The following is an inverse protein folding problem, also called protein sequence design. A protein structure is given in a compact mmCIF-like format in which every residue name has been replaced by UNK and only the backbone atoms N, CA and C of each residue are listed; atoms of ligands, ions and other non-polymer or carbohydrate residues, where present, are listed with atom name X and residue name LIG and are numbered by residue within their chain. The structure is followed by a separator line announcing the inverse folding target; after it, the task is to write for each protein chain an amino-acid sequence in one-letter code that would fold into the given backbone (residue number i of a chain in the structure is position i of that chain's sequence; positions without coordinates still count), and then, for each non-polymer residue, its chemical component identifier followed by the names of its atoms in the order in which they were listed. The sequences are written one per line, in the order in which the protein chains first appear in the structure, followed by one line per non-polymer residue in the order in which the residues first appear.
data_IF_835153814317
#
_entry.id   IF_835153814317
#
_cell.length_a   1.000
_cell.length_b   1.000
_cell.length_c   1.000
_cell.angle_alpha   90.00
_cell.angle_beta   90.00
_cell.angle_gamma   90.00
#
_symmetry.space_group_name_H-M   'P 1'
#
loop_
_entity.id
_entity.type
_entity.pdbx_description
1 polymer ?
#
# COMPACT_ATOMS: atom_id res chain seq x y z
N UNK A 1 -43.99 -1.74 0.62
CA UNK A 1 -43.83 -3.29 -0.28
C UNK A 1 -42.92 -4.26 0.32
N UNK A 2 -43.34 -5.34 0.41
CA UNK A 2 -42.00 -6.36 1.05
C UNK A 2 -41.00 -6.20 -0.35
N UNK A 3 -40.16 -6.27 0.11
CA UNK A 3 -38.93 -6.50 -0.60
C UNK A 3 -37.79 -7.60 -0.84
N UNK A 4 -37.73 -8.46 -1.73
CA UNK A 4 -36.80 -9.72 -1.57
C UNK A 4 -35.38 -9.27 -0.99
N UNK A 5 -34.65 -9.80 -0.10
CA UNK A 5 -33.56 -9.79 0.36
C UNK A 5 -32.87 -11.22 -0.21
N UNK A 6 -31.72 -11.17 -0.81
CA UNK A 6 -30.70 -12.67 -0.42
C UNK A 6 -29.40 -12.09 0.20
N UNK A 7 -29.52 -13.29 1.10
CA UNK A 7 -28.51 -13.81 2.26
C UNK A 7 -28.05 -15.20 1.90
N UNK A 8 -26.60 -14.93 2.40
CA UNK A 8 -25.72 -16.49 1.53
C UNK A 8 -24.44 -16.61 2.71
N UNK A 9 -24.22 -18.11 2.76
CA UNK A 9 -22.67 -17.95 3.49
C UNK A 9 -21.77 -18.41 2.43
N UNK A 10 -20.68 -17.56 2.42
CA UNK A 10 -19.50 -18.00 1.36
C UNK A 10 -18.07 -18.43 2.53
N UNK A 11 -17.90 -19.53 1.51
CA UNK A 11 -17.02 -20.51 2.03
C UNK A 11 -16.01 -20.66 0.72
N UNK A 12 -14.20 -20.34 0.54
CA UNK A 12 -13.55 -20.29 -0.71
C UNK A 12 -12.49 -20.79 0.12
N UNK A 13 -11.95 -22.06 -1.00
CA UNK A 13 -10.85 -22.28 -0.72
C UNK A 13 -9.88 -22.38 -1.58
N UNK A 14 -9.06 -21.51 -1.39
CA UNK A 14 -7.47 -21.58 -2.71
C UNK A 14 -8.34 -21.09 -4.02
N UNK A 15 -8.58 -20.28 -3.99
CA UNK A 15 -9.23 -19.36 -5.02
C UNK A 15 -8.36 -18.85 -5.81
N UNK A 16 -7.66 -19.17 -6.93
CA UNK A 16 -6.26 -18.25 -7.87
C UNK A 16 -6.69 -16.79 -7.84
N UNK A 17 -5.99 -15.95 -7.56
CA UNK A 17 -6.16 -14.38 -7.89
C UNK A 17 -6.45 -14.34 -9.45
N UNK A 18 -5.85 -15.04 -10.53
CA UNK A 18 -6.29 -14.64 -11.27
C UNK A 18 -7.29 -14.52 -12.27
N UNK A 19 -8.67 -14.73 -11.92
CA UNK A 19 -9.70 -14.19 -12.36
C UNK A 19 -9.94 -12.71 -11.74
N UNK A 20 -9.14 -12.30 -11.22
CA UNK A 20 -9.05 -11.04 -10.81
C UNK A 20 -8.09 -10.04 -11.65
N UNK A 21 -7.32 -10.32 -12.49
CA UNK A 21 -6.53 -9.92 -13.25
C UNK A 21 -7.19 -8.49 -14.37
N UNK A 22 -8.03 -8.65 -14.90
CA UNK A 22 -8.86 -7.89 -15.70
C UNK A 22 -9.69 -6.91 -14.98
N UNK A 23 -9.92 -7.20 -13.57
CA UNK A 23 -10.29 -6.18 -13.07
C UNK A 23 -9.22 -5.17 -12.17
N UNK A 24 -7.99 -5.69 -11.85
CA UNK A 24 -6.87 -4.70 -10.95
C UNK A 24 -6.25 -4.16 -12.42
N UNK A 25 -6.35 -4.56 -13.70
CA UNK A 25 -5.97 -4.05 -14.95
C UNK A 25 -6.48 -2.39 -15.27
N UNK A 26 -8.09 -2.40 -14.48
CA UNK A 26 -8.57 -1.16 -14.83
C UNK A 26 -7.97 -0.33 -14.18
N UNK A 27 -7.36 -0.56 -12.75
CA UNK A 27 -7.17 0.55 -11.72
C UNK A 27 -5.24 0.79 -11.92
N UNK A 28 -4.98 0.13 -12.89
CA UNK A 28 -3.47 0.27 -12.97
C UNK A 28 -2.03 -0.35 -12.60
N UNK A 29 -3.34 -1.70 -12.03
CA UNK A 29 -2.59 -3.28 -11.37
C UNK A 29 -2.42 -3.87 -11.98
N UNK A 30 -0.99 -4.78 -12.24
CA UNK A 30 -0.84 -5.94 -12.77
C UNK A 30 -1.11 -6.96 -11.60
N UNK A 31 -1.77 -8.04 -11.89
CA UNK A 31 -1.34 -9.30 -10.94
C UNK A 31 -0.73 -10.42 -11.43
N UNK A 32 -0.04 -10.73 -10.96
CA UNK A 32 1.28 -12.19 -11.69
C UNK A 32 0.88 -13.47 -11.02
N UNK A 33 0.95 -12.85 -9.48
CA UNK A 33 0.38 -14.37 -8.93
C UNK A 33 -0.54 -14.39 -7.89
N UNK A 34 -1.02 -15.59 -7.19
CA UNK A 34 -1.76 -15.63 -5.87
C UNK A 34 -2.87 -16.18 -5.39
N UNK A 35 -2.75 -16.68 -4.26
CA UNK A 35 -4.46 -17.28 -4.15
C UNK A 35 -4.80 -16.70 -3.08
N UNK A 36 -6.28 -17.16 -2.84
CA UNK A 36 -6.94 -16.45 -1.93
C UNK A 36 -8.18 -17.07 -0.96
N UNK A 37 -8.16 -17.43 0.87
CA UNK A 37 -9.32 -18.08 0.59
C UNK A 37 -10.25 -17.42 1.72
N UNK A 38 -11.34 -17.75 1.95
CA UNK A 38 -12.17 -16.94 2.72
C UNK A 38 -13.72 -17.44 3.77
N UNK A 39 -14.17 -16.84 4.08
CA UNK A 39 -15.40 -17.59 4.89
C UNK A 39 -16.01 -15.75 5.38
N UNK A 40 -17.25 -15.84 5.34
CA UNK A 40 -18.45 -15.08 5.90
C UNK A 40 -19.72 -14.95 5.36
N UNK A 41 -20.36 -14.20 5.37
CA UNK A 41 -21.51 -14.03 4.93
C UNK A 41 -22.09 -12.21 3.99
N UNK A 42 -22.72 -12.75 3.11
CA UNK A 42 -23.28 -11.73 2.42
C UNK A 42 -24.61 -11.48 2.38
N UNK A 43 -25.02 -10.35 2.63
CA UNK A 43 -26.26 -9.94 2.33
C UNK A 43 -26.88 -8.70 1.20
N UNK A 44 -27.76 -8.82 0.43
CA UNK A 44 -28.21 -8.09 -0.36
C UNK A 44 -29.11 -7.60 -0.82
N UNK A 45 -29.95 -6.70 -0.11
CA UNK A 45 -31.40 -5.94 -0.31
C UNK A 45 -31.26 -4.52 -0.90
N UNK A 46 -32.53 -3.91 -1.35
CA UNK A 46 -32.67 -2.99 -1.95
C UNK A 46 -31.85 -1.70 -1.12
N UNK A 47 -32.18 -2.09 0.15
CA UNK A 47 -31.40 -0.67 0.73
C UNK A 47 -30.34 -1.35 1.97
N UNK A 48 -30.21 -3.06 1.79
CA UNK A 48 -29.10 -3.08 2.78
C UNK A 48 -27.92 -3.77 2.01
N UNK A 49 -26.56 -3.82 1.84
CA UNK A 49 -25.61 -4.59 1.50
C UNK A 49 -24.16 -4.54 2.81
N UNK A 50 -24.39 -5.86 2.72
CA UNK A 50 -23.52 -6.65 4.05
C UNK A 50 -22.32 -7.49 3.03
N UNK A 51 -20.79 -7.50 3.62
CA UNK A 51 -20.20 -8.08 3.37
C UNK A 51 -19.45 -8.49 4.84
N UNK A 52 -19.51 -9.20 5.54
CA UNK A 52 -19.34 -9.94 6.84
C UNK A 52 -18.01 -10.90 6.66
N UNK A 53 -16.80 -10.60 6.34
CA UNK A 53 -15.91 -11.89 6.28
C UNK A 53 -15.39 -12.04 7.70
N UNK A 54 -15.43 -13.55 7.78
CA UNK A 54 -15.18 -14.12 9.35
C UNK A 54 -13.01 -13.95 9.09
N UNK A 55 -12.69 -14.51 8.19
CA UNK A 55 -11.51 -14.18 7.47
C UNK A 55 -11.59 -14.24 6.25
N UNK A 56 -10.31 -13.55 5.86
CA UNK A 56 -9.07 -13.64 4.08
C UNK A 56 -7.95 -13.68 4.33
N UNK A 57 -7.83 -14.79 3.60
CA UNK A 57 -6.59 -15.28 4.00
C UNK A 57 -5.57 -14.74 2.23
N UNK A 58 -4.72 -14.39 1.67
CA UNK A 58 -3.83 -13.87 0.72
C UNK A 58 -2.73 -14.93 0.58
N UNK A 59 -2.52 -15.74 -0.17
CA UNK A 59 -1.12 -16.69 -0.52
C UNK A 59 0.18 -16.03 -1.30
N UNK A 60 0.72 -15.75 -1.38
CA UNK A 60 1.77 -15.67 -2.21
C UNK A 60 1.56 -14.27 -3.14
N UNK A 61 0.62 -13.25 -2.80
CA UNK A 61 0.37 -12.03 -3.68
C UNK A 61 1.28 -11.71 -4.70
N UNK A 62 1.39 -11.41 -5.81
CA UNK A 62 2.65 -10.65 -6.17
C UNK A 62 1.70 -9.60 -7.52
N UNK A 63 2.03 -8.31 -6.72
CA UNK A 63 1.44 -7.68 -7.75
C UNK A 63 2.04 -6.06 -7.98
N UNK A 64 2.25 -5.55 -8.70
CA UNK A 64 2.73 -4.10 -9.24
C UNK A 64 1.74 -3.08 -9.54
N UNK A 65 1.67 -1.87 -8.93
CA UNK A 65 0.82 -0.85 -9.35
C UNK A 65 1.50 0.01 -9.73
N UNK A 66 1.11 0.17 -11.35
CA UNK A 66 1.53 1.04 -12.70
C UNK A 66 1.09 2.49 -12.37
N UNK A 67 1.88 3.86 -11.39
CA UNK A 67 1.82 5.03 -11.49
C UNK A 67 1.67 5.73 -13.04
N UNK A 68 0.96 5.96 -13.72
CA UNK A 68 0.55 6.73 -14.59
C UNK A 68 0.07 8.25 -14.12
N UNK A 69 0.67 9.51 -14.69
CA UNK A 69 -0.42 10.45 -14.72
C UNK A 69 -1.06 10.71 -15.58
N UNK A 70 -2.94 10.12 -15.42
CA UNK A 70 -3.74 10.07 -16.01
C UNK A 70 -3.60 11.93 -16.38
N UNK A 71 -4.17 12.23 -17.45
CA UNK A 71 -4.18 13.65 -18.38
C UNK A 71 -5.62 13.88 -17.81
N UNK A 72 -6.47 13.89 -17.16
CA UNK A 72 -7.57 14.41 -16.32
C UNK A 72 -6.80 15.18 -15.00
N UNK A 73 -7.51 16.75 -15.40
CA UNK A 73 -6.63 17.62 -14.66
C UNK A 73 -8.32 17.72 -13.55
N UNK A 74 -8.05 17.70 -12.47
CA UNK A 74 -6.45 17.69 -11.71
C UNK A 74 -6.13 16.26 -10.92
N UNK A 75 -4.91 16.21 -10.24
CA UNK A 75 -4.57 15.05 -9.37
C UNK A 75 -4.67 15.14 -8.38
N UNK A 76 -5.81 16.04 -8.16
CA UNK A 76 -6.07 16.05 -6.51
C UNK A 76 -7.56 15.21 -6.22
N UNK A 77 -8.29 14.62 -7.86
CA UNK A 77 -8.98 13.43 -7.82
C UNK A 77 -8.65 12.09 -7.98
N UNK A 78 -6.91 12.03 -7.73
CA UNK A 78 -6.75 10.50 -7.63
C UNK A 78 -6.65 9.82 -6.05
N UNK A 79 -5.88 10.82 -5.15
CA UNK A 79 -6.15 10.50 -4.03
C UNK A 79 -7.20 11.22 -3.63
N UNK A 80 -7.94 12.48 -4.21
CA UNK A 80 -9.75 12.49 -3.78
C UNK A 80 -10.13 11.44 -4.12
N UNK A 81 -10.61 10.52 -5.74
CA UNK A 81 -11.26 9.55 -5.78
C UNK A 81 -11.12 8.46 -4.67
N UNK A 82 -10.03 8.44 -4.15
CA UNK A 82 -9.60 7.04 -3.20
C UNK A 82 -9.92 7.46 -2.06
N UNK A 83 -9.74 8.62 -1.54
CA UNK A 83 -10.52 9.50 -0.28
C UNK A 83 -12.40 9.61 -0.41
N UNK A 84 -12.74 10.21 -1.39
CA UNK A 84 -13.93 9.85 -1.80
C UNK A 84 -14.50 8.38 -2.19
N UNK A 85 -14.26 7.47 -2.95
CA UNK A 85 -14.22 6.14 -2.47
C UNK A 85 -14.94 5.74 -1.26
N UNK A 86 -13.52 5.94 -0.52
CA UNK A 86 -13.17 5.78 0.75
C UNK A 86 -14.25 6.12 1.92
N UNK A 87 -14.64 7.46 1.74
CA UNK A 87 -15.74 8.48 2.35
C UNK A 87 -17.02 8.17 1.43
N UNK A 88 -17.15 7.52 0.62
CA UNK A 88 -18.69 7.52 -0.58
C UNK A 88 -18.84 5.86 0.54
N UNK A 89 -17.76 5.11 1.07
CA UNK A 89 -18.50 3.91 2.05
C UNK A 89 -18.58 3.98 3.74
N UNK A 90 -17.57 5.14 3.76
CA UNK A 90 -17.67 5.14 5.12
C UNK A 90 -18.46 5.68 5.84
N UNK A 91 -19.02 4.78 6.86
CA UNK A 91 -20.31 5.02 7.84
C UNK A 91 -21.46 5.32 6.76
N UNK A 92 -21.74 4.86 5.68
CA UNK A 92 -22.73 4.68 4.66
C UNK A 92 -23.72 4.19 5.29
N UNK A 93 -24.94 4.66 5.56
CA UNK A 93 -25.89 3.84 5.78
C UNK A 93 -26.70 2.92 5.12
N UNK A 94 -26.91 1.90 5.06
CA UNK A 94 -27.29 0.19 4.44
C UNK A 94 -25.88 0.17 3.79
N UNK A 95 -24.60 0.12 4.06
CA UNK A 95 -23.40 -0.45 3.75
C UNK A 95 -22.97 -1.08 4.93
N UNK A 96 -22.28 -2.35 4.91
CA UNK A 96 -21.40 -2.72 6.09
C UNK A 96 -20.35 -3.73 5.15
N UNK A 97 -19.32 -3.13 5.29
CA UNK A 97 -17.61 -4.04 5.10
C UNK A 97 -17.28 -4.26 6.16
N UNK A 98 -17.20 -5.62 6.61
CA UNK A 98 -16.82 -5.60 7.94
C UNK A 98 -15.81 -7.07 7.59
N UNK A 99 -14.19 -7.55 7.90
CA UNK A 99 -13.44 -8.17 7.90
C UNK A 99 -13.04 -8.55 8.83
N UNK A 100 -12.89 -9.64 10.02
CA UNK A 100 -12.68 -9.82 11.53
C UNK A 100 -11.13 -10.05 11.26
N UNK A 101 -10.90 -10.57 9.89
CA UNK A 101 -9.61 -10.83 10.60
C UNK A 101 -8.90 -10.53 8.75
N UNK A 102 -7.82 -10.50 8.04
CA UNK A 102 -7.10 -10.36 7.04
C UNK A 102 -5.73 -10.67 7.07
N UNK A 103 -4.92 -11.96 6.52
CA UNK A 103 -3.86 -12.15 6.66
C UNK A 103 -3.50 -12.44 5.49
N UNK A 104 -2.66 -11.94 4.60
CA UNK A 104 -1.22 -11.95 3.60
C UNK A 104 -0.33 -12.59 3.96
N UNK A 105 0.56 -13.43 3.80
CA UNK A 105 1.63 -14.10 3.52
C UNK A 105 2.61 -14.23 2.24
N UNK A 106 3.57 -14.12 2.47
CA UNK A 106 4.56 -14.06 1.13
C UNK A 106 4.34 -13.38 0.17
N UNK A 107 3.48 -12.24 0.23
CA UNK A 107 3.14 -11.12 -0.05
C UNK A 107 4.50 -10.02 -1.26
N UNK A 108 4.31 -9.80 -2.90
CA UNK A 108 5.48 -9.09 -2.91
C UNK A 108 4.28 -8.36 -3.74
N UNK A 109 4.74 -6.64 -2.82
CA UNK A 109 3.38 -5.50 -3.78
C UNK A 109 4.58 -4.17 -3.91
N UNK A 110 4.27 -4.04 -5.53
CA UNK A 110 5.17 -2.89 -6.00
C UNK A 110 4.77 -1.77 -6.37
N UNK A 111 5.04 -0.64 -6.74
CA UNK A 111 4.70 0.88 -7.44
C UNK A 111 5.70 0.95 -8.31
N UNK A 112 5.67 1.29 -9.06
CA UNK A 112 6.36 1.26 -10.60
C UNK A 112 6.03 3.27 -11.11
N UNK A 113 7.22 3.78 -10.92
CA UNK A 113 6.71 5.13 -11.72
C UNK A 113 7.24 5.20 -13.07
N UNK A 114 6.55 5.21 -14.16
CA UNK A 114 6.61 5.09 -15.09
C UNK A 114 6.69 6.56 -15.84
N UNK A 115 6.32 7.60 -15.27
CA UNK A 115 6.15 9.01 -15.75
C UNK A 115 7.75 9.46 -14.98
N UNK A 116 8.48 8.59 -14.50
CA UNK A 116 9.83 9.65 -13.84
C UNK A 116 10.82 9.18 -14.94
N UNK A 117 11.77 10.00 -15.18
CA UNK A 117 12.97 9.61 -15.71
C UNK A 117 14.39 9.80 -15.18
N UNK A 118 14.70 8.67 -14.95
CA UNK A 118 14.62 7.26 -14.72
C UNK A 118 13.57 6.68 -14.17
N UNK A 119 12.62 5.89 -15.06
CA UNK A 119 11.66 4.80 -14.34
C UNK A 119 11.96 4.40 -13.17
N UNK A 120 11.29 4.04 -12.33
CA UNK A 120 12.13 3.14 -10.80
C UNK A 120 10.87 2.47 -10.65
N UNK A 121 10.85 1.36 -9.98
CA UNK A 121 10.03 0.37 -9.13
C UNK A 121 10.59 0.35 -7.49
N UNK A 122 10.04 0.49 -6.42
CA UNK A 122 9.71 0.60 -5.21
C UNK A 122 9.15 -0.79 -4.73
N UNK A 123 9.67 -1.25 -3.93
CA UNK A 123 8.55 -2.62 -3.18
C UNK A 123 8.59 -2.87 -2.18
N UNK A 124 7.57 -3.74 -1.51
CA UNK A 124 7.98 -4.96 -0.39
C UNK A 124 7.09 -6.00 -0.93
N UNK A 125 8.68 -7.29 -0.34
CA UNK A 125 8.67 -8.59 -0.67
C UNK A 125 8.53 -9.44 0.67
N UNK A 126 8.39 -10.45 0.32
CA UNK A 126 8.26 -10.95 1.59
C UNK A 126 7.19 -10.97 2.95
N UNK A 127 6.14 -9.89 2.31
CA UNK A 127 5.81 -9.37 3.28
C UNK A 127 4.21 -10.11 3.90
N UNK A 128 4.38 -10.50 5.48
CA UNK A 128 3.76 -10.88 6.26
C UNK A 128 2.94 -9.62 6.63
N UNK A 129 1.19 -9.37 6.40
CA UNK A 129 0.52 -8.76 7.26
C UNK A 129 -0.82 -9.39 7.44
N UNK A 130 -1.14 -8.87 8.92
CA UNK A 130 -2.40 -9.09 9.73
C UNK A 130 -3.35 -7.82 9.90
N UNK A 131 -4.92 -7.97 9.13
CA UNK A 131 -5.06 -6.94 9.44
C UNK A 131 -6.41 -7.31 10.36
N UNK A 132 -6.51 -6.90 11.70
CA UNK A 132 -7.71 -7.19 12.61
C UNK A 132 -8.65 -5.97 12.63
N UNK A 133 -10.31 -6.41 12.40
CA UNK A 133 -11.55 -5.49 12.54
C UNK A 133 -11.53 -4.79 11.57
N UNK A 134 -11.32 -4.99 10.16
CA UNK A 134 -11.45 -4.17 9.36
C UNK A 134 -13.08 -4.15 8.91
N UNK A 135 -13.30 -2.56 9.56
CA UNK A 135 -14.62 -2.35 9.06
C UNK A 135 -15.07 -0.72 8.22
N UNK A 136 -16.16 -0.46 7.91
CA UNK A 136 -16.44 1.25 7.63
C UNK A 136 -17.43 1.81 7.93
N UNK A 137 -17.58 0.85 9.13
CA UNK A 137 -18.56 1.23 9.87
C UNK A 137 -17.71 1.75 11.60
N UNK A 138 -18.06 3.07 11.71
CA UNK A 138 -17.55 3.86 13.29
C UNK A 138 -18.06 2.86 14.32
N UNK A 139 -19.09 2.63 14.69
CA UNK A 139 -20.05 1.46 15.23
C UNK A 139 -19.50 0.28 15.56
N UNK A 140 -18.92 0.04 14.15
CA UNK A 140 -17.94 -1.41 14.50
C UNK A 140 -16.69 -1.26 15.12
N UNK A 141 -16.11 -0.53 15.65
CA UNK A 141 -15.00 0.05 16.05
C UNK A 141 -13.65 0.25 15.44
N UNK A 142 -12.86 0.11 15.82
CA UNK A 142 -11.25 0.38 14.88
C UNK A 142 -10.46 -0.78 14.42
N UNK A 143 -9.66 -0.78 13.37
CA UNK A 143 -9.41 -1.54 12.54
C UNK A 143 -8.03 -1.20 13.01
N UNK A 144 -6.79 -2.38 13.38
CA UNK A 144 -5.56 -2.71 13.24
C UNK A 144 -4.88 -3.30 12.12
N UNK A 145 -3.47 -2.91 11.54
CA UNK A 145 -3.01 -3.72 11.10
C UNK A 145 -1.23 -3.62 11.65
N UNK A 146 -0.37 -4.90 11.19
CA UNK A 146 0.78 -5.11 11.19
C UNK A 146 1.15 -6.09 10.22
N UNK A 147 2.67 -5.22 9.95
CA UNK A 147 2.97 -5.86 8.69
C UNK A 147 4.62 -6.10 9.00
N UNK A 148 5.45 -6.84 7.86
CA UNK A 148 6.53 -7.22 8.39
C UNK A 148 7.00 -8.08 6.76
N UNK A 149 8.39 -7.36 6.25
CA UNK A 149 8.52 -7.39 5.19
C UNK A 149 10.07 -7.01 4.60
N UNK A 150 10.59 -6.91 3.28
CA UNK A 150 11.09 -6.33 2.89
C UNK A 150 11.31 -5.31 1.98
N UNK A 151 12.09 -4.06 2.26
CA UNK A 151 12.05 -3.42 1.00
C UNK A 151 12.78 -3.44 0.07
N UNK A 152 13.07 -2.60 -0.71
CA UNK A 152 13.99 -2.24 -1.75
C UNK A 152 15.97 -2.04 -0.70
N UNK A 153 16.12 -2.94 -1.53
CA UNK A 153 17.80 -2.80 -1.09
C UNK A 153 17.30 -3.76 0.18
N UNK A 154 17.00 -4.90 0.49
CA UNK A 154 16.87 -5.65 1.41
C UNK A 154 16.09 -5.07 3.02
N UNK A 155 16.28 -3.92 2.70
CA UNK A 155 15.72 -3.08 4.22
C UNK A 155 14.23 -3.83 4.74
N UNK A 156 14.95 -4.30 6.44
CA UNK A 156 14.13 -4.90 7.14
C UNK A 156 13.12 -4.04 7.12
N UNK A 157 11.38 -4.25 6.82
CA UNK A 157 10.19 -3.54 7.50
C UNK A 157 9.60 -3.88 8.22
N UNK A 158 8.83 -2.97 9.19
CA UNK A 158 7.95 -2.93 10.31
C UNK A 158 6.88 -1.89 9.78
N UNK A 159 5.74 -2.30 9.78
CA UNK A 159 4.81 -1.27 10.21
C UNK A 159 3.28 -1.60 10.84
N UNK A 160 3.11 -0.66 11.57
CA UNK A 160 1.88 -1.40 12.48
C UNK A 160 1.16 0.41 12.15
N UNK A 161 -0.35 0.42 12.02
CA UNK A 161 -1.49 1.07 11.62
C UNK A 161 -2.93 1.10 12.39
N UNK A 162 -3.54 2.13 12.81
CA UNK A 162 -4.63 1.87 13.32
C UNK A 162 -5.86 2.71 12.59
N UNK A 163 -6.59 2.44 12.14
CA UNK A 163 -7.81 2.68 11.36
C UNK A 163 -9.33 3.15 12.28
N UNK A 164 -9.64 4.42 11.95
CA UNK A 164 -10.72 4.62 12.61
C UNK A 164 -12.02 5.13 11.41
N UNK A 165 -13.05 4.52 11.09
CA UNK A 165 -13.80 4.90 9.88
C UNK A 165 -14.44 6.11 10.97
N UNK A 166 -14.61 7.46 9.92
CA UNK A 166 -15.19 8.56 10.00
C UNK A 166 -15.33 9.07 8.55
N UNK A 167 -16.71 10.25 9.04
CA UNK A 167 -17.14 10.75 8.07
C UNK A 167 -16.62 11.98 8.00
N UNK A 168 -15.89 12.86 8.74
CA UNK A 168 -15.10 13.95 8.62
C UNK A 168 -13.77 13.87 7.97
N UNK A 169 -13.32 13.02 7.17
CA UNK A 169 -12.14 12.88 6.55
C UNK A 169 -11.46 11.81 7.17
N UNK A 170 -10.36 11.39 6.89
CA UNK A 170 -9.65 9.99 7.10
C UNK A 170 -8.86 10.21 9.00
N UNK A 171 -9.25 8.75 9.13
CA UNK A 171 -8.63 9.18 10.97
C UNK A 171 -7.41 7.54 10.85
N UNK A 172 -6.13 7.99 10.96
CA UNK A 172 -5.46 6.86 11.16
C UNK A 172 -3.81 7.25 12.00
N UNK A 173 -3.40 6.09 12.52
CA UNK A 173 -2.32 6.29 13.05
C UNK A 173 -1.37 5.10 12.34
N UNK A 174 0.31 5.79 11.98
CA UNK A 174 0.88 5.05 11.08
C UNK A 174 2.12 5.15 11.81
N UNK A 175 2.86 4.37 12.19
CA UNK A 175 4.46 4.11 12.27
C UNK A 175 4.91 2.98 11.41
N UNK A 176 6.07 3.79 11.06
CA UNK A 176 7.01 2.57 9.79
C UNK A 176 8.46 2.73 10.42
N UNK A 177 9.26 1.56 10.42
CA UNK A 177 10.22 1.55 10.50
C UNK A 177 11.27 0.83 9.08
N UNK A 178 11.60 1.22 8.74
CA UNK A 178 12.75 0.42 7.88
C UNK A 178 14.28 0.54 8.09
N UNK A 179 14.83 -0.49 8.30
CA UNK A 179 16.40 -0.37 8.37
C UNK A 179 17.49 -1.36 7.71
N UNK A 180 18.60 -0.71 7.56
CA UNK A 180 19.49 -1.79 6.80
C UNK A 180 19.11 -2.01 5.05
N UNK A 181 18.91 -1.11 4.95
CA UNK A 181 18.69 -0.63 3.10
C UNK A 181 19.78 -0.67 3.07
N UNK A 182 20.12 -0.94 1.58
CA UNK A 182 21.07 -0.95 0.33
C UNK A 182 20.89 0.25 -0.43
N UNK A 183 21.75 1.29 0.14
CA UNK A 183 21.78 2.66 -0.97
C UNK A 183 21.64 2.27 -2.50
N UNK A 184 22.75 1.61 -2.50
CA UNK A 184 22.91 1.56 -4.17
C UNK A 184 21.98 0.61 -4.88
N UNK A 185 21.03 0.13 -4.27
CA UNK A 185 19.75 -0.82 -5.05
C UNK A 185 18.87 0.12 -5.53
N UNK A 186 18.72 1.77 -4.66
CA UNK A 186 17.80 2.99 -5.08
C UNK A 186 18.58 3.72 -5.72
N UNK A 187 19.51 3.42 -6.93
CA UNK A 187 19.91 3.92 -7.44
C UNK A 187 18.77 5.03 -8.27
N UNK A 188 17.57 4.41 -9.15
CA UNK A 188 16.76 4.62 -9.89
C UNK A 188 15.67 5.89 -9.43
N UNK A 189 15.41 5.59 -7.86
CA UNK A 189 14.72 5.95 -7.32
C UNK A 189 15.49 7.74 -6.69
N UNK A 190 16.29 7.29 -6.66
CA UNK A 190 18.07 8.83 -6.51
C UNK A 190 17.79 9.79 -7.28
N UNK A 191 18.05 8.81 -8.42
CA UNK A 191 18.17 9.65 -9.90
C UNK A 191 17.19 10.48 -10.30
N UNK A 192 16.13 9.78 -9.95
CA UNK A 192 14.52 10.67 -10.53
C UNK A 192 14.31 11.63 -9.25
N UNK A 193 14.93 11.65 -7.80
CA UNK A 193 14.41 12.75 -7.49
C UNK A 193 15.37 13.67 -6.48
N UNK A 194 16.93 13.26 -6.61
CA UNK A 194 17.77 13.71 -5.99
C UNK A 194 18.86 14.21 -6.95
N UNK A 195 18.81 13.60 -8.32
CA UNK A 195 19.93 13.43 -8.94
C UNK A 195 21.33 13.61 -9.08
N UNK A 196 21.62 12.41 -7.91
CA UNK A 196 22.92 11.59 -7.35
C UNK A 196 22.82 9.64 -7.72
N UNK A 197 23.90 9.58 -7.91
CA UNK A 197 24.17 8.30 -7.49
C UNK A 197 24.88 7.72 -6.37
N UNK A 198 24.96 6.72 -5.67
CA UNK A 198 25.61 6.36 -4.88
C UNK A 198 26.58 4.79 -4.89
N UNK A 199 27.93 4.74 -4.89
CA UNK A 199 28.57 3.22 -4.97
C UNK A 199 28.48 2.69 -3.47
N UNK A 200 28.24 3.01 -2.24
CA UNK A 200 27.48 2.76 -1.45
C UNK A 200 26.82 3.58 -0.03
N UNK A 201 25.87 2.81 0.97
CA UNK A 201 25.52 3.66 1.51
C UNK A 201 24.40 2.51 1.99
N UNK A 202 24.23 2.80 3.54
CA UNK A 202 22.69 2.47 4.38
C UNK A 202 22.16 3.21 4.77
N UNK A 203 20.88 2.56 4.06
CA UNK A 203 19.42 3.94 4.61
C UNK A 203 18.74 3.43 5.65
N UNK A 204 18.22 3.97 6.92
CA UNK A 204 17.00 3.22 7.50
C UNK A 204 16.23 4.83 7.62
N UNK A 205 15.19 4.35 7.97
CA UNK A 205 13.83 5.62 8.03
C UNK A 205 12.74 4.87 9.30
N UNK A 206 12.64 6.16 10.22
CA UNK A 206 11.83 5.78 11.08
C UNK A 206 10.81 7.07 11.08
N UNK A 207 9.57 6.31 11.22
CA UNK A 207 8.16 7.40 10.92
C UNK A 207 7.03 7.28 12.24
N UNK A 208 6.55 8.12 12.20
CA UNK A 208 5.62 7.80 12.82
C UNK A 208 4.13 8.93 12.36
N UNK A 209 3.22 8.84 12.29
CA UNK A 209 1.74 9.56 11.31
C UNK A 209 0.88 9.68 11.59
N UNK A 210 -0.24 10.85 12.36
CA UNK A 210 -1.33 10.84 12.66
C UNK A 210 -1.90 11.85 11.62
N UNK A 211 -3.35 10.85 11.28
CA UNK A 211 -4.06 11.80 10.37
C UNK A 211 -5.37 11.68 11.08
N UNK A 212 -5.32 13.00 11.19
CA UNK A 212 -6.87 13.46 11.85
C UNK A 212 -7.81 14.80 11.49
N UNK A 213 -9.12 14.81 10.90
CA UNK A 213 -9.80 15.73 9.91
C UNK A 213 -8.40 16.77 8.93
N UNK A 214 -8.52 15.60 8.14
CA UNK A 214 -7.69 16.61 6.96
C UNK A 214 -6.02 17.25 7.53
N UNK A 215 -5.73 16.88 9.01
CA UNK A 215 -4.39 17.77 9.56
C UNK A 215 -3.66 16.23 9.17
N UNK A 216 -2.24 16.82 8.83
CA UNK A 216 -1.59 15.07 9.27
C UNK A 216 -0.06 16.13 10.48
N UNK A 217 -0.29 15.25 10.94
CA UNK A 217 1.29 15.36 12.11
C UNK A 217 1.54 13.81 12.42
N UNK A 218 3.04 14.40 12.95
CA UNK A 218 4.65 13.57 13.02
C UNK A 218 5.44 13.86 12.78
N UNK A 219 6.41 12.52 12.57
CA UNK A 219 7.98 12.85 12.16
C UNK A 219 8.82 11.80 11.22
N UNK A 220 9.36 12.27 10.49
CA UNK A 220 10.23 11.55 9.59
C UNK A 220 11.64 11.40 10.25
N UNK A 221 12.66 10.07 10.60
CA UNK A 221 13.41 10.09 10.57
C UNK A 221 14.48 9.47 9.92
N UNK A 222 15.60 10.16 8.94
CA UNK A 222 15.84 9.42 8.21
C UNK A 222 17.54 9.44 8.80
N UNK A 223 18.33 7.91 8.50
CA UNK A 223 19.56 8.03 9.20
C UNK A 223 19.77 7.55 8.01
N UNK A 224 21.78 7.70 7.53
CA UNK A 224 22.53 7.18 6.77
C UNK A 224 23.97 7.13 7.77
N UNK A 225 24.54 5.85 6.78
CA UNK A 225 25.73 5.44 7.18
C UNK A 225 26.85 5.44 5.84
N UNK A 226 27.86 5.26 6.06
CA UNK A 226 28.95 4.35 5.31
C UNK A 226 28.51 5.16 3.69
N UNK A 227 27.63 6.66 3.45
CA UNK A 227 27.43 6.93 2.17
C UNK A 227 28.81 7.25 1.13
N UNK A 228 28.37 7.04 0.44
CA UNK A 228 29.25 7.48 -0.95
C UNK A 228 28.91 7.26 -2.08
N UNK A 229 28.54 8.93 -2.25
CA UNK A 229 28.21 9.48 -3.54
C UNK A 229 29.14 10.13 -4.64
N UNK A 230 28.57 9.24 -5.87
CA UNK A 230 29.10 9.90 -7.06
C UNK A 230 29.03 11.11 -7.25
N UNK A 231 30.55 11.47 -7.83
CA UNK A 231 30.63 12.58 -8.23
C UNK A 231 31.30 12.59 -9.43
N UNK A 232 30.56 12.76 -10.16
CA UNK A 232 30.81 13.14 -11.77
C UNK A 232 31.79 14.38 -12.46
N UNK A 233 32.08 14.97 -11.37
CA UNK A 233 32.95 16.10 -11.45
C UNK A 233 34.24 15.69 -11.40
N UNK A 234 34.40 14.78 -10.35
CA UNK A 234 35.53 14.33 -9.95
C UNK A 234 36.48 13.51 -11.22
N UNK A 235 35.73 13.15 -11.76
CA UNK A 235 36.14 11.79 -12.88
C UNK A 235 36.22 12.60 -14.50
N UNK A 236 36.07 13.80 -14.52
CA UNK A 236 36.05 14.34 -15.33
C UNK A 236 37.91 14.86 -14.99
N UNK A 237 38.50 15.84 -13.88
CA UNK A 237 38.98 16.38 -13.74
C UNK A 237 40.06 15.45 -13.97
N UNK A 238 40.33 13.76 -13.73
CA UNK A 238 41.21 12.94 -13.90
C UNK A 238 41.61 12.69 -14.93
N UNK A 239 40.59 12.60 -15.75
CA UNK A 239 41.03 12.46 -17.39
C UNK A 239 41.56 13.51 -18.06
N UNK A 240 41.64 14.48 -17.48
CA UNK A 240 42.41 16.06 -18.04
C UNK A 240 43.81 15.74 -17.40
N UNK A 241 43.73 15.52 -15.88
CA UNK A 241 45.50 15.29 -15.36
C UNK A 241 46.25 14.03 -16.14
N UNK A 242 45.42 13.17 -17.02
CA UNK A 242 46.34 12.05 -17.33
C UNK A 242 47.03 11.71 -18.92
N UNK A 243 46.65 13.48 -19.46
CA UNK A 243 46.86 13.40 -20.84
C UNK A 243 48.31 14.48 -21.45
#
# INVERSE_FOLDING_TARGET
MPYTGVKGHIELERVALDLLRPIVARYGATLTSGTFAGRGDIEYAPETKVLDLQELTLHGLCMDYAYRKRTVEPVKTAAQATAETAAEVSNKPGVLLKARRIVADGATVGFVNEESQPHYRVFLADTNLVVENFTNQRTEGTATAQLRGRSVGGGATVASATFRPETNGPDFDLNVRIENTDMHAMNDLLRAHATFDVSSGVFSVFSELHVKNGRVTGYVKPLFRDLKVYDAAQDEENRWGRS
#
